data_IF_907016732100
#
_entry.id   IF_907016732100
#
_cell.length_a   1.000
_cell.length_b   1.000
_cell.length_c   1.000
_cell.angle_alpha   90.00
_cell.angle_beta   90.00
_cell.angle_gamma   90.00
#
_symmetry.space_group_name_H-M   'P 1'
#
loop_
_entity.id
_entity.type
_entity.pdbx_description
1 polymer ?
#
# COMPACT_ATOMS: atom_id res chain seq x y z
N UNK A 1 -0.49 -0.09 -14.91
CA UNK A 1 -0.33 -1.57 -15.01
C UNK A 1 -1.15 -1.98 -14.63
N UNK A 2 -1.86 -1.74 -13.23
CA UNK A 2 -3.10 -2.91 -12.14
C UNK A 2 -4.06 -2.98 -12.98
N UNK A 3 -4.77 -0.88 -13.14
CA UNK A 3 -5.87 -1.10 -13.92
C UNK A 3 -6.68 -1.56 -15.11
N UNK A 4 -5.58 -1.24 -16.18
CA UNK A 4 -5.19 -1.95 -17.65
C UNK A 4 -5.23 -3.32 -17.48
N UNK A 5 -4.67 -3.92 -16.45
CA UNK A 5 -4.99 -5.82 -16.43
C UNK A 5 -6.18 -6.15 -16.13
N UNK A 6 -6.42 -5.52 -14.82
CA UNK A 6 -7.96 -5.82 -14.50
C UNK A 6 -9.32 -5.18 -15.14
N UNK A 7 -8.73 -4.57 -16.05
CA UNK A 7 -9.52 -4.19 -17.35
C UNK A 7 -9.74 -5.14 -18.44
N UNK A 8 -8.57 -5.66 -18.88
CA UNK A 8 -8.61 -6.82 -19.67
C UNK A 8 -9.24 -7.99 -19.30
N UNK A 9 -8.98 -8.50 -17.99
CA UNK A 9 -9.62 -9.74 -17.28
C UNK A 9 -10.58 -9.74 -16.21
N UNK A 10 -11.82 -8.87 -16.23
CA UNK A 10 -13.15 -8.23 -15.52
C UNK A 10 -13.39 -9.15 -14.49
N UNK A 11 -13.29 -11.13 -15.04
CA UNK A 11 -13.54 -12.36 -14.42
C UNK A 11 -12.61 -13.14 -13.90
N UNK A 12 -11.28 -12.09 -13.42
CA UNK A 12 -10.21 -12.83 -12.60
C UNK A 12 -9.75 -12.66 -10.97
N UNK A 13 -10.18 -13.33 -10.66
CA UNK A 13 -10.22 -12.58 -9.10
C UNK A 13 -11.09 -12.28 -8.98
N UNK A 14 -11.11 -12.05 -7.29
CA UNK A 14 -11.98 -11.78 -5.89
C UNK A 14 -12.35 -10.15 -6.39
N UNK A 15 -13.87 -9.59 -6.96
CA UNK A 15 -13.39 -8.29 -6.80
C UNK A 15 -12.81 -7.45 -5.68
N UNK A 16 -13.29 -7.94 -4.31
CA UNK A 16 -13.05 -7.23 -3.33
C UNK A 16 -11.35 -7.00 -3.05
N UNK A 17 -10.34 -8.17 -3.36
CA UNK A 17 -9.23 -8.36 -3.89
C UNK A 17 -8.24 -6.86 -4.18
N UNK A 18 -9.64 -6.80 -5.77
CA UNK A 18 -9.24 -5.79 -7.05
C UNK A 18 -9.21 -4.55 -6.12
N UNK A 19 -10.45 -4.37 -5.54
CA UNK A 19 -10.62 -3.33 -5.09
C UNK A 19 -9.44 -2.92 -3.74
N UNK A 20 -9.66 -3.68 -2.98
CA UNK A 20 -8.48 -2.98 -2.13
C UNK A 20 -7.00 -3.06 -2.37
N UNK A 21 -6.42 -3.77 -3.42
CA UNK A 21 -5.42 -3.42 -3.87
C UNK A 21 -5.16 -2.10 -4.90
N UNK A 22 -6.50 -1.80 -5.49
CA UNK A 22 -6.57 -0.66 -5.69
C UNK A 22 -6.40 0.60 -5.49
N UNK A 23 -7.46 0.48 -4.10
CA UNK A 23 -7.51 1.43 -3.04
C UNK A 23 -6.41 1.35 -2.08
N UNK A 24 -5.58 0.34 -1.82
CA UNK A 24 -4.55 1.07 -0.96
C UNK A 24 -3.32 1.58 -1.57
N UNK A 25 -3.08 1.41 -3.13
CA UNK A 25 -1.96 1.38 -4.00
C UNK A 25 -2.59 3.09 -4.03
N UNK A 26 -3.70 3.85 -4.31
CA UNK A 26 -4.09 5.09 -4.25
C UNK A 26 -3.79 5.63 -3.00
N UNK A 27 -3.86 5.44 -2.00
CA UNK A 27 -3.68 6.17 -0.78
C UNK A 27 -2.51 6.24 -0.43
N UNK A 28 -1.45 5.08 -1.08
CA UNK A 28 0.11 5.53 -1.00
C UNK A 28 0.49 6.59 -1.88
N UNK A 29 -0.14 6.77 -2.95
CA UNK A 29 0.16 7.26 -4.29
C UNK A 29 -0.36 8.89 -3.87
N UNK A 30 -1.70 9.19 -3.38
CA UNK A 30 -1.93 10.48 -3.03
C UNK A 30 -0.74 10.98 -1.86
N UNK A 31 -0.39 9.96 -0.83
CA UNK A 31 0.72 10.71 -0.13
C UNK A 31 2.08 11.56 -0.88
N UNK A 32 2.31 10.85 -2.35
CA UNK A 32 2.96 11.42 -2.86
C UNK A 32 2.81 13.02 -3.56
N UNK A 33 1.41 13.80 -3.49
CA UNK A 33 1.31 15.51 -4.07
C UNK A 33 1.92 15.76 -3.00
N UNK A 34 1.97 15.19 -1.03
CA UNK A 34 2.32 15.95 -0.13
C UNK A 34 3.48 16.30 0.44
N UNK A 35 4.39 17.04 -0.03
CA UNK A 35 5.39 17.66 0.84
C UNK A 35 5.46 17.97 2.63
N UNK A 36 6.34 16.86 3.30
CA UNK A 36 5.99 16.96 4.64
C UNK A 36 7.30 18.07 4.70
N UNK A 37 6.92 18.44 6.04
CA UNK A 37 7.28 19.74 6.74
C UNK A 37 7.71 18.76 8.03
N UNK A 38 8.70 19.02 8.67
CA UNK A 38 8.61 18.44 9.77
C UNK A 38 8.65 19.52 10.98
N UNK A 39 7.30 19.60 11.74
CA UNK A 39 7.09 20.26 13.21
C UNK A 39 5.97 21.60 12.49
N UNK A 40 5.86 21.47 10.94
CA UNK A 40 5.00 22.79 10.81
C UNK A 40 3.57 21.76 9.75
N UNK A 41 3.48 21.05 9.24
CA UNK A 41 2.79 20.42 8.30
C UNK A 41 2.53 19.98 6.64
N UNK A 42 2.32 20.05 5.99
CA UNK A 42 2.47 19.65 4.73
C UNK A 42 1.87 20.71 3.88
N UNK A 43 2.71 20.74 2.56
CA UNK A 43 2.08 21.58 1.40
C UNK A 43 2.14 20.66 0.04
N UNK A 44 1.57 21.25 -0.90
CA UNK A 44 1.41 20.16 -2.05
C UNK A 44 2.61 20.73 -2.70
N UNK A 45 2.97 19.67 -3.77
CA UNK A 45 4.13 19.61 -4.22
C UNK A 45 4.57 18.37 -4.90
N UNK A 46 5.88 17.96 -5.55
CA UNK A 46 6.34 17.13 -6.47
C UNK A 46 7.78 17.13 -5.98
N UNK A 47 8.05 18.04 -5.44
CA UNK A 47 9.81 18.48 -4.94
C UNK A 47 10.14 18.91 -3.52
N UNK A 48 10.81 18.04 -2.71
CA UNK A 48 11.46 18.75 -1.48
C UNK A 48 12.46 19.55 -1.56
N UNK A 49 12.29 20.92 -0.49
CA UNK A 49 13.02 21.88 -0.20
C UNK A 49 14.03 20.99 0.67
N UNK A 50 14.45 22.21 1.03
CA UNK A 50 15.92 21.98 2.28
C UNK A 50 15.41 21.48 3.60
N UNK A 51 15.48 20.32 4.25
CA UNK A 51 14.77 19.73 5.06
C UNK A 51 13.35 18.96 5.18
N UNK A 52 12.38 19.51 3.88
CA UNK A 52 11.28 18.39 3.67
C UNK A 52 11.55 17.05 2.97
N UNK A 53 10.56 16.27 3.31
CA UNK A 53 10.43 14.95 2.43
C UNK A 53 9.38 14.91 1.51
N UNK A 54 9.04 14.14 0.56
CA UNK A 54 8.05 13.14 -0.01
C UNK A 54 8.17 11.86 0.58
N UNK A 55 6.94 11.63 1.15
CA UNK A 55 6.87 9.69 1.90
C UNK A 55 5.66 9.15 1.72
N UNK A 56 5.69 8.32 2.05
CA UNK A 56 4.38 7.57 2.50
C UNK A 56 4.02 7.76 3.87
N UNK A 57 3.26 8.34 4.66
CA UNK A 57 3.05 8.25 6.21
C UNK A 57 2.47 7.13 6.71
N UNK A 58 3.43 6.78 7.28
CA UNK A 58 3.24 5.49 8.49
C UNK A 58 3.09 5.48 10.27
N UNK A 59 2.02 5.23 10.69
CA UNK A 59 1.73 5.55 12.09
C UNK A 59 0.98 4.14 12.59
N UNK A 60 0.57 3.30 11.81
CA UNK A 60 1.18 1.73 12.71
C UNK A 60 2.36 1.18 13.22
N UNK A 61 2.63 1.25 14.47
CA UNK A 61 3.68 0.67 15.39
C UNK A 61 3.51 -0.43 15.90
N UNK A 62 3.59 -1.66 15.58
CA UNK A 62 3.84 -2.34 16.81
C UNK A 62 5.03 -3.02 17.22
N UNK A 63 5.54 -3.51 18.40
CA UNK A 63 6.55 -4.21 19.21
C UNK A 63 6.24 -5.94 19.20
N UNK A 64 7.45 -6.32 18.94
CA UNK A 64 7.00 -7.52 18.94
C UNK A 64 7.60 -8.67 19.85
N UNK A 65 7.61 -9.06 20.24
CA UNK A 65 8.24 -10.30 21.56
C UNK A 65 9.80 -10.46 21.09
N UNK A 66 10.28 -9.47 22.36
CA UNK A 66 11.55 -9.83 22.24
C UNK A 66 12.62 -11.39 22.19
N UNK A 67 12.25 -12.64 22.42
CA UNK A 67 12.70 -13.29 21.64
C UNK A 67 12.59 -13.76 21.05
N UNK A 68 11.67 -13.42 19.88
CA UNK A 68 11.66 -13.21 18.38
C UNK A 68 13.51 -12.02 17.64
N UNK A 69 13.66 -12.88 16.82
CA UNK A 69 15.02 -12.21 15.61
C UNK A 69 15.02 -10.75 15.72
N UNK A 70 13.36 -10.30 15.93
CA UNK A 70 13.56 -8.61 15.85
C UNK A 70 12.60 -8.18 16.81
N UNK A 71 12.89 -7.00 17.67
CA UNK A 71 12.13 -6.23 18.33
C UNK A 71 10.85 -5.39 18.23
N UNK A 72 11.21 -5.30 16.40
CA UNK A 72 9.63 -4.26 16.15
C UNK A 72 9.63 -4.93 14.57
N UNK A 73 8.39 -5.01 14.42
CA UNK A 73 7.89 -4.71 12.95
C UNK A 73 7.99 -3.45 12.54
N UNK A 74 8.36 -3.78 10.85
CA UNK A 74 8.04 -2.12 10.26
C UNK A 74 7.02 -1.21 10.38
N UNK A 75 7.16 -0.12 10.77
CA UNK A 75 5.95 0.70 10.76
C UNK A 75 4.91 0.39 8.92
N UNK A 76 4.06 0.64 9.50
CA UNK A 76 3.02 0.43 8.26
C UNK A 76 1.86 1.43 8.29
N UNK A 77 0.90 1.40 7.22
CA UNK A 77 -0.56 2.24 7.52
C UNK A 77 -1.57 1.52 6.55
N UNK A 78 -3.00 1.84 6.73
CA UNK A 78 -4.25 1.58 6.50
C UNK A 78 -4.08 1.03 4.99
N UNK A 79 -3.52 2.11 4.07
CA UNK A 79 -3.49 1.83 2.78
C UNK A 79 -2.19 0.32 2.38
N UNK A 80 -1.27 0.18 3.25
CA UNK A 80 -0.51 -1.31 3.24
C UNK A 80 -1.27 -2.14 3.65
N UNK A 81 -2.10 -2.19 4.20
CA UNK A 81 -3.18 -3.05 5.24
C UNK A 81 -3.88 -3.46 3.97
N UNK A 82 -4.32 -2.06 3.33
CA UNK A 82 -5.70 -2.77 2.17
C UNK A 82 -4.96 -3.31 0.91
N UNK A 83 -3.85 -2.98 0.63
CA UNK A 83 -2.78 -3.76 -0.87
C UNK A 83 -2.55 -5.48 0.45
N UNK A 84 -2.11 -5.70 1.20
CA UNK A 84 -1.83 -6.92 1.60
C UNK A 84 -3.04 -7.81 1.73
N UNK A 85 -4.39 -6.99 2.46
CA UNK A 85 -5.49 -7.71 2.35
C UNK A 85 -6.47 -8.21 1.00
N UNK A 86 -5.95 -7.55 0.13
CA UNK A 86 -6.71 -7.47 -0.76
C UNK A 86 -5.48 -8.44 -2.05
N UNK A 87 -4.34 -8.30 -1.43
CA UNK A 87 -3.18 -9.42 -2.71
C UNK A 87 -3.57 -10.74 -2.16
N UNK A 88 -3.58 -10.90 -0.34
CA UNK A 88 -4.32 -12.13 -0.11
C UNK A 88 -5.29 -12.85 -0.26
N UNK A 89 -6.50 -12.19 -0.89
CA UNK A 89 -7.33 -12.47 -1.29
C UNK A 89 -7.91 -12.54 -2.56
N UNK A 90 -6.74 -11.93 -3.71
CA UNK A 90 -6.11 -12.33 -5.08
C UNK A 90 -5.63 -13.87 -4.88
N UNK A 91 -4.35 -13.54 -4.10
CA UNK A 91 -3.42 -15.39 -4.32
C UNK A 91 -4.58 -16.45 -4.47
N UNK A 92 -5.23 -16.44 -3.18
CA UNK A 92 -6.41 -17.11 -2.88
C UNK A 92 -7.36 -17.39 -3.68
N UNK A 93 -8.08 -16.83 -4.45
CA UNK A 93 -9.35 -16.35 -5.20
C UNK A 93 -8.89 -16.32 -7.17
N UNK A 94 -7.71 -16.26 -7.62
CA UNK A 94 -7.39 -16.45 -8.53
C UNK A 94 -6.91 -17.60 -8.96
N UNK A 95 -8.16 -18.25 -9.64
CA UNK A 95 -7.84 -19.64 -10.46
C UNK A 95 -6.44 -19.54 -11.20
N UNK A 96 -5.73 -20.38 -11.05
CA UNK A 96 -4.34 -19.93 -11.35
C UNK A 96 -4.50 -21.53 -12.70
N UNK A 97 -4.97 -20.51 -13.40
CA UNK A 97 -5.35 -21.63 -15.34
C UNK A 97 -4.22 -21.75 -15.40
N UNK A 98 -3.58 -23.43 -15.02
CA UNK A 98 -2.65 -24.33 -15.49
C UNK A 98 -3.15 -24.29 -17.05
N UNK A 99 -2.25 -23.57 -18.05
CA UNK A 99 -2.75 -24.07 -19.43
C UNK A 99 -2.11 -25.33 -19.26
N UNK A 100 -3.03 -26.55 -20.02
CA UNK A 100 -2.92 -27.80 -20.62
C UNK A 100 -2.40 -27.58 -22.01
#
# INVERSE_FOLDING_TARGET
FLIGYRWKNHDLGNPWGWNLVMAGAFGNFLDKFFVKIPGTGFRLGFSPGIGEYIGVVDFLDFDWPDFLLFSRWPAFNFADSCVTIGLTILIFTMKLEEEK
#
